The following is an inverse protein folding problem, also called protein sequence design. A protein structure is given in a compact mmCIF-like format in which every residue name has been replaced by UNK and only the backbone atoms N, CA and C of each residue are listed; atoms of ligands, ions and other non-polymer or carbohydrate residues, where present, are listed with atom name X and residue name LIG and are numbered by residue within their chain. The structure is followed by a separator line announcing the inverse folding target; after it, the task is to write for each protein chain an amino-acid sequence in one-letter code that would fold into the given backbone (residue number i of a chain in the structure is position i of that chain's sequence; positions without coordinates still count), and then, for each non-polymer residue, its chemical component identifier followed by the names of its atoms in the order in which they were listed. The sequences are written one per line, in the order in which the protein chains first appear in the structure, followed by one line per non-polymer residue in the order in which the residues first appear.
data_IF_259547200241
#
_entry.id   IF_259547200241
#
_cell.length_a   1.000
_cell.length_b   1.000
_cell.length_c   1.000
_cell.angle_alpha   90.00
_cell.angle_beta   90.00
_cell.angle_gamma   90.00
#
_symmetry.space_group_name_H-M   'P 1'
#
loop_
_entity.id
_entity.type
_entity.pdbx_description
1 polymer ?
#
# COMPACT_ATOMS: atom_id res chain seq x y z
N UNK A 1 -7.84 -18.34 4.97
CA UNK A 1 -7.08 -17.13 5.46
C UNK A 1 -6.11 -16.55 4.84
N UNK A 2 -6.60 -15.03 4.85
CA UNK A 2 -5.57 -14.31 4.20
C UNK A 2 -4.40 -14.40 5.00
N UNK A 3 -3.44 -14.60 3.83
CA UNK A 3 -1.81 -14.95 4.48
C UNK A 3 -1.84 -13.58 4.78
N UNK A 4 -1.36 -13.04 6.46
CA UNK A 4 -0.72 -11.65 6.45
C UNK A 4 0.04 -11.67 6.42
N UNK A 5 0.45 -10.48 5.50
CA UNK A 5 1.97 -10.10 4.78
C UNK A 5 2.55 -9.09 5.66
N UNK A 6 3.97 -9.49 4.98
CA UNK A 6 4.87 -8.99 6.03
C UNK A 6 5.36 -7.33 5.77
N UNK A 7 5.90 -6.50 6.36
CA UNK A 7 6.76 -5.59 6.12
C UNK A 7 8.31 -5.29 5.84
N UNK A 8 9.18 -4.55 5.10
CA UNK A 8 10.45 -4.58 5.00
C UNK A 8 11.16 -4.85 5.83
N UNK A 9 10.66 -5.03 7.72
CA UNK A 9 11.36 -5.48 8.37
C UNK A 9 10.92 -6.70 8.89
N UNK A 10 10.83 -7.41 7.94
CA UNK A 10 9.97 -9.34 8.50
C UNK A 10 8.72 -9.24 9.49
N UNK A 11 7.99 -8.32 10.24
CA UNK A 11 7.01 -8.31 11.03
C UNK A 11 5.57 -7.65 10.37
N UNK A 12 4.34 -8.27 10.99
CA UNK A 12 3.01 -7.84 9.98
C UNK A 12 2.89 -6.70 9.74
N UNK A 13 2.33 -6.53 8.73
CA UNK A 13 1.72 -5.73 7.74
C UNK A 13 1.40 -4.63 8.52
N UNK A 14 1.00 -3.30 8.49
CA UNK A 14 0.78 -2.35 9.20
C UNK A 14 -0.48 -1.32 8.13
N UNK A 15 -1.28 -1.02 8.66
CA UNK A 15 -2.31 0.00 8.08
C UNK A 15 -1.49 1.22 7.42
N UNK A 16 -1.51 1.31 5.90
CA UNK A 16 -0.79 2.69 5.27
C UNK A 16 -1.86 4.09 5.61
N UNK A 17 -3.32 3.68 5.61
CA UNK A 17 -3.97 5.18 5.13
C UNK A 17 -5.59 4.69 5.31
N UNK A 18 -6.46 4.90 6.05
CA UNK A 18 -8.16 4.38 6.25
C UNK A 18 -9.07 5.93 5.78
N UNK A 19 -8.28 7.32 5.62
CA UNK A 19 -8.92 8.35 5.35
C UNK A 19 -8.16 9.17 4.26
N UNK A 20 -7.98 8.86 3.40
CA UNK A 20 -8.85 8.25 2.48
C UNK A 20 -8.53 6.74 2.36
N UNK A 21 -8.59 5.44 2.05
CA UNK A 21 -8.92 4.42 2.26
C UNK A 21 -7.87 3.94 1.30
N UNK A 22 -6.73 3.62 1.23
CA UNK A 22 -5.32 3.32 0.32
C UNK A 22 -5.55 1.46 0.07
N UNK A 23 -4.34 0.91 -0.34
CA UNK A 23 -4.46 -0.30 -1.01
C UNK A 23 -4.79 -0.87 -2.22
N UNK A 24 -4.57 -1.61 -3.14
CA UNK A 24 -4.88 -1.96 -4.22
C UNK A 24 -6.18 -2.80 -4.07
N UNK A 25 -6.52 -3.47 -2.55
CA UNK A 25 -7.58 -4.45 -2.18
C UNK A 25 -8.62 -3.74 -1.27
N UNK A 26 -7.89 -2.11 -1.17
CA UNK A 26 -9.34 -1.19 -0.57
C UNK A 26 -9.32 -1.85 0.53
N UNK A 27 -8.20 -2.04 1.40
CA UNK A 27 -8.77 -2.84 2.93
C UNK A 27 -7.32 -1.91 3.76
N UNK A 28 -6.84 -0.42 3.06
CA UNK A 28 -5.97 0.09 3.63
C UNK A 28 -4.66 -0.49 4.00
N UNK A 29 -4.37 -1.62 3.83
CA UNK A 29 -2.84 -2.01 3.58
C UNK A 29 -2.06 -1.77 2.40
N UNK A 30 -0.74 -1.66 2.00
CA UNK A 30 0.08 -1.94 0.89
C UNK A 30 -0.07 -3.54 0.39
N UNK A 31 -0.77 -4.16 1.09
CA UNK A 31 -0.50 -5.75 0.62
C UNK A 31 -0.98 -6.33 -0.62
N UNK A 32 -0.23 -6.46 -1.82
CA UNK A 32 -0.29 -7.34 -2.93
C UNK A 32 -0.47 -8.60 -3.29
N UNK A 33 -0.90 -9.07 -4.67
CA UNK A 33 -1.08 -10.16 -4.79
C UNK A 33 -1.34 -10.40 -6.66
N UNK A 34 -1.88 -11.61 -6.90
CA UNK A 34 -1.95 -12.06 -8.75
C UNK A 34 -2.54 -10.96 -9.63
N UNK A 35 -3.58 -10.07 -9.09
CA UNK A 35 -4.59 -9.07 -9.65
C UNK A 35 -3.85 -8.09 -9.50
N UNK A 36 -2.69 -7.48 -8.54
CA UNK A 36 -1.86 -5.90 -8.66
C UNK A 36 -0.47 -6.04 -9.20
N UNK A 37 -0.68 -5.78 -10.67
CA UNK A 37 0.20 -5.98 -11.87
C UNK A 37 1.19 -4.61 -11.50
N UNK A 38 0.46 -3.56 -10.71
CA UNK A 38 1.30 -2.74 -10.55
C UNK A 38 2.09 -2.57 -9.34
N UNK A 39 1.84 -3.45 -8.28
CA UNK A 39 3.27 -3.58 -7.42
C UNK A 39 2.83 -2.44 -6.50
N UNK A 40 1.40 -1.95 -5.69
CA UNK A 40 1.01 -1.50 -4.71
C UNK A 40 1.14 -1.66 -3.33
N UNK A 41 2.68 -2.14 -3.05
CA UNK A 41 3.47 -2.14 -1.84
C UNK A 41 3.96 -1.45 -1.73
N UNK A 42 4.57 0.42 -1.82
CA UNK A 42 5.29 0.90 -0.31
C UNK A 42 4.34 2.02 -0.55
N UNK A 43 3.88 1.95 1.13
CA UNK A 43 3.47 3.09 1.74
C UNK A 43 4.25 4.44 2.04
N UNK A 44 3.45 5.38 1.59
CA UNK A 44 4.44 6.85 1.00
C UNK A 44 3.54 8.17 2.07
N UNK A 45 3.86 9.01 2.49
CA UNK A 45 3.62 10.19 2.49
C UNK A 45 3.41 10.87 1.29
N UNK A 46 2.78 11.40 0.26
CA UNK A 46 3.09 12.21 -0.63
C UNK A 46 3.26 13.41 -0.54
N UNK A 47 3.49 14.23 -0.97
CA UNK A 47 3.62 15.99 -1.31
C UNK A 47 3.24 16.52 -2.47
N UNK A 48 3.09 17.51 -2.89
CA UNK A 48 2.57 18.47 -4.12
C UNK A 48 3.32 18.22 -5.40
N UNK A 49 4.86 18.07 -5.31
CA UNK A 49 6.03 17.45 -6.10
C UNK A 49 5.84 16.48 -6.54
N UNK A 50 5.55 15.00 -5.82
CA UNK A 50 5.41 14.40 -6.19
C UNK A 50 4.04 13.82 -7.31
N UNK A 51 3.30 14.21 -6.70
CA UNK A 51 1.81 14.41 -7.33
C UNK A 51 1.78 15.23 -8.52
N UNK A 52 2.49 15.82 -8.53
CA UNK A 52 3.01 16.85 -9.73
C UNK A 52 3.57 16.28 -11.32
N UNK A 53 4.78 15.66 -10.52
CA UNK A 53 5.65 14.78 -11.32
C UNK A 53 5.00 13.43 -12.09
N UNK A 54 4.10 12.74 -11.03
CA UNK A 54 3.37 11.37 -11.35
C UNK A 54 2.15 11.39 -11.87
N UNK A 55 1.72 12.67 -12.33
CA UNK A 55 0.53 12.97 -13.04
C UNK A 55 -0.26 11.89 -14.32
#
# INVERSE_FOLDING_TARGET
MEEKQENVLGTELEICGIDPITGFYRDGCCNTGKGDVGTHTVCVIVTDEFLEFSR
#
